data_IF_959369862661
#
_entry.id   IF_959369862661
#
_cell.length_a   1.000
_cell.length_b   1.000
_cell.length_c   1.000
_cell.angle_alpha   90.00
_cell.angle_beta   90.00
_cell.angle_gamma   90.00
#
_symmetry.space_group_name_H-M   'P 1'
#
loop_
_entity.id
_entity.type
_entity.pdbx_description
1 polymer ?
#
# COMPACT_ATOMS: atom_id res chain seq x y z
N UNK A 1 -39.74 -9.26 -12.45
CA UNK A 1 -38.47 -7.86 -12.52
C UNK A 1 -37.80 -8.19 -12.62
N UNK A 2 -36.75 -9.21 -12.54
CA UNK A 2 -35.20 -9.86 -13.07
C UNK A 2 -35.22 -10.04 -14.46
N UNK A 3 -36.24 -10.88 -15.26
CA UNK A 3 -36.11 -10.68 -16.71
C UNK A 3 -35.86 -9.66 -17.34
N UNK A 4 -36.99 -8.66 -17.55
CA UNK A 4 -36.12 -7.46 -18.25
C UNK A 4 -35.63 -6.75 -17.85
N UNK A 5 -34.45 -6.87 -16.63
CA UNK A 5 -33.16 -5.97 -16.29
C UNK A 5 -32.15 -7.03 -17.00
N UNK A 6 -32.07 -8.34 -17.06
CA UNK A 6 -30.97 -9.09 -17.43
C UNK A 6 -30.95 -9.26 -18.79
N UNK A 7 -32.46 -8.66 -19.69
CA UNK A 7 -32.92 -8.91 -21.25
C UNK A 7 -32.08 -7.49 -21.62
N UNK A 8 -32.46 -5.78 -20.51
CA UNK A 8 -31.60 -5.11 -21.16
C UNK A 8 -30.01 -5.24 -20.90
N UNK A 9 -29.68 -6.18 -20.04
CA UNK A 9 -28.43 -5.47 -20.31
C UNK A 9 -27.60 -6.29 -21.58
N UNK A 10 -28.36 -7.79 -21.76
CA UNK A 10 -28.04 -8.10 -23.10
C UNK A 10 -27.71 -7.95 -24.14
N UNK A 11 -28.97 -6.57 -24.29
CA UNK A 11 -29.46 -5.91 -25.33
C UNK A 11 -28.05 -5.15 -25.50
N UNK A 12 -27.31 -4.77 -24.66
CA UNK A 12 -25.80 -3.98 -24.79
C UNK A 12 -24.52 -4.83 -24.60
N UNK A 13 -25.00 -6.24 -24.36
CA UNK A 13 -23.92 -7.02 -24.74
C UNK A 13 -23.02 -7.36 -23.25
N UNK A 14 -24.01 -6.82 -22.26
CA UNK A 14 -23.52 -6.96 -20.82
C UNK A 14 -24.12 -8.38 -20.14
N UNK A 15 -23.36 -9.03 -19.46
CA UNK A 15 -23.54 -9.74 -18.54
C UNK A 15 -23.82 -9.83 -17.00
N UNK A 16 -24.41 -10.30 -16.17
CA UNK A 16 -25.02 -10.65 -14.60
C UNK A 16 -23.93 -11.44 -13.95
N UNK A 17 -22.93 -10.97 -13.60
CA UNK A 17 -22.16 -11.83 -13.00
C UNK A 17 -21.95 -12.74 -11.89
N UNK A 18 -22.59 -11.88 -10.98
CA UNK A 18 -23.36 -12.20 -9.26
C UNK A 18 -24.73 -13.08 -9.51
N UNK A 19 -24.12 -14.37 -9.07
CA UNK A 19 -25.22 -15.56 -9.16
C UNK A 19 -25.81 -15.90 -7.86
N UNK A 20 -24.93 -15.85 -6.85
CA UNK A 20 -25.20 -15.72 -5.27
C UNK A 20 -26.07 -14.25 -4.20
N UNK A 21 -26.13 -14.45 -3.07
CA UNK A 21 -27.09 -13.65 -2.18
C UNK A 21 -26.28 -12.64 -1.77
N UNK A 22 -26.43 -10.97 -2.04
CA UNK A 22 -25.21 -10.24 -1.77
C UNK A 22 -25.37 -9.56 -0.16
N UNK A 23 -26.87 -9.71 -0.22
CA UNK A 23 -27.09 -9.21 1.22
C UNK A 23 -28.09 -10.35 1.98
N UNK A 24 -27.44 -11.42 3.07
CA UNK A 24 -28.13 -11.79 4.12
C UNK A 24 -27.93 -11.31 5.51
N UNK A 25 -29.42 -11.65 5.58
CA UNK A 25 -30.25 -11.31 7.10
C UNK A 25 -30.68 -12.64 7.81
N UNK A 26 -31.05 -12.47 9.20
CA UNK A 26 -31.69 -13.49 9.59
C UNK A 26 -32.41 -14.08 8.77
N UNK A 27 -33.80 -13.40 7.73
CA UNK A 27 -34.70 -14.12 7.89
C UNK A 27 -34.67 -13.97 6.16
N UNK A 28 -33.88 -13.08 5.34
CA UNK A 28 -34.15 -13.04 4.04
C UNK A 28 -32.28 -13.30 3.26
N UNK A 29 -32.34 -13.96 2.24
CA UNK A 29 -30.91 -14.31 1.16
C UNK A 29 -31.56 -12.80 0.10
N UNK A 30 -30.80 -12.33 -0.14
CA UNK A 30 -31.40 -11.50 -1.77
C UNK A 30 -29.83 -11.05 -2.45
N UNK A 31 -29.99 -11.14 -3.71
CA UNK A 31 -29.05 -11.19 -4.59
C UNK A 31 -29.24 -9.47 -4.86
N UNK A 32 -29.27 -7.85 -4.55
CA UNK A 32 -29.22 -6.81 -4.65
C UNK A 32 -28.12 -5.75 -5.19
N UNK A 33 -27.38 -6.52 -4.81
CA UNK A 33 -25.89 -5.71 -5.21
C UNK A 33 -25.26 -6.54 -7.03
N UNK A 34 -24.56 -5.64 -7.91
CA UNK A 34 -24.60 -6.67 -9.03
C UNK A 34 -23.13 -6.14 -9.38
N UNK A 35 -22.27 -7.06 -10.20
CA UNK A 35 -21.05 -7.04 -10.93
C UNK A 35 -21.57 -7.32 -12.58
N UNK A 36 -21.46 -6.46 -13.01
CA UNK A 36 -22.06 -6.48 -14.54
C UNK A 36 -21.05 -6.27 -15.52
N UNK A 37 -20.34 -6.80 -16.40
CA UNK A 37 -19.39 -6.53 -17.58
C UNK A 37 -19.41 -7.29 -18.86
N UNK A 38 -18.68 -6.52 -19.18
CA UNK A 38 -18.75 -7.39 -21.35
C UNK A 38 -17.41 -7.64 -21.31
N UNK A 39 -16.53 -7.90 -20.25
CA UNK A 39 -14.60 -7.92 -20.32
C UNK A 39 -15.08 -9.45 -20.47
N UNK A 40 -13.78 -9.77 -21.21
CA UNK A 40 -14.01 -11.49 -20.96
C UNK A 40 -12.65 -11.85 -19.89
N UNK A 41 -12.94 -13.10 -19.75
CA UNK A 41 -12.32 -13.71 -18.26
C UNK A 41 -12.31 -12.81 -16.65
N UNK A 42 -13.53 -12.22 -16.38
CA UNK A 42 -13.99 -11.69 -15.22
C UNK A 42 -14.16 -13.06 -13.96
N UNK A 43 -14.12 -13.18 -13.28
CA UNK A 43 -13.94 -14.23 -11.87
C UNK A 43 -14.92 -13.54 -11.11
N UNK A 44 -16.29 -13.28 -10.83
CA UNK A 44 -16.82 -13.07 -9.32
C UNK A 44 -16.61 -13.93 -8.38
N UNK A 45 -16.81 -13.75 -6.92
CA UNK A 45 -16.88 -14.33 -5.87
C UNK A 45 -17.87 -13.20 -4.88
N UNK A 46 -18.24 -13.71 -4.44
CA UNK A 46 -19.23 -13.12 -2.69
C UNK A 46 -18.29 -13.57 -1.95
N UNK A 47 -18.55 -12.25 -0.68
CA UNK A 47 -17.35 -12.85 0.06
C UNK A 47 -18.23 -12.19 1.44
N UNK A 48 -18.68 -13.53 2.35
CA UNK A 48 -19.33 -12.84 3.80
C UNK A 48 -17.73 -11.82 4.58
N UNK A 49 -17.93 -10.69 4.49
CA UNK A 49 -17.12 -9.77 5.17
C UNK A 49 -16.93 -9.91 6.84
N UNK A 50 -18.37 -10.10 7.07
CA UNK A 50 -18.35 -10.26 8.29
C UNK A 50 -18.59 -8.80 9.35
N UNK A 51 -18.81 -7.70 8.13
CA UNK A 51 -18.97 -6.19 9.18
C UNK A 51 -20.37 -5.84 8.58
N UNK A 52 -21.26 -6.28 8.15
CA UNK A 52 -22.45 -6.32 8.07
C UNK A 52 -23.65 -6.94 6.96
N UNK A 53 -24.82 -6.77 6.92
CA UNK A 53 -25.94 -7.92 6.46
C UNK A 53 -25.28 -7.77 4.96
N UNK A 54 -24.39 -7.51 4.46
CA UNK A 54 -24.16 -7.10 2.78
C UNK A 54 -22.56 -7.84 2.90
N UNK A 55 -22.23 -8.69 2.19
CA UNK A 55 -20.95 -9.46 1.44
C UNK A 55 -20.79 -8.75 0.23
N UNK A 56 -19.46 -8.63 0.80
CA UNK A 56 -18.67 -7.97 -0.15
C UNK A 56 -18.70 -8.79 -1.38
N UNK A 57 -18.39 -8.38 -3.10
CA UNK A 57 -17.60 -9.00 -3.89
C UNK A 57 -16.69 -8.34 -4.46
N UNK A 58 -16.04 -9.77 -4.94
CA UNK A 58 -14.49 -9.67 -5.46
C UNK A 58 -15.05 -10.18 -7.06
N UNK A 59 -14.01 -8.64 -8.22
CA UNK A 59 -14.11 -9.54 -9.27
C UNK A 59 -12.67 -9.88 -9.58
N UNK A 60 -12.34 -10.53 -10.18
CA UNK A 60 -10.62 -10.86 -10.56
C UNK A 60 -10.74 -10.95 -12.13
N UNK A 61 -9.74 -9.89 -12.82
CA UNK A 61 -9.97 -9.45 -13.96
C UNK A 61 -8.75 -10.01 -14.24
N UNK A 62 -8.79 -11.63 -15.25
CA UNK A 62 -7.33 -12.04 -15.90
C UNK A 62 -7.27 -11.42 -17.16
N UNK A 63 -5.50 -11.60 -17.18
CA UNK A 63 -4.92 -11.05 -18.91
C UNK A 63 -5.32 -9.49 -19.06
N UNK A 64 -5.62 -8.65 -18.08
CA UNK A 64 -5.01 -7.32 -18.15
C UNK A 64 -4.01 -6.87 -17.49
N UNK A 65 -3.50 -6.21 -18.17
CA UNK A 65 -1.77 -5.21 -18.03
C UNK A 65 -2.77 -4.06 -17.16
N UNK A 66 -2.45 -3.96 -15.55
CA UNK A 66 -3.11 -2.56 -15.22
C UNK A 66 -1.76 -1.34 -15.26
N UNK A 67 -2.24 -0.49 -16.04
CA UNK A 67 -1.21 0.53 -15.65
C UNK A 67 -0.96 0.98 -14.49
N UNK A 68 0.36 0.66 -14.12
CA UNK A 68 0.96 1.04 -12.33
C UNK A 68 1.19 2.32 -12.46
N UNK A 69 0.61 3.20 -11.40
CA UNK A 69 1.06 4.44 -10.88
C UNK A 69 2.30 4.72 -11.26
N UNK A 70 3.20 5.98 -12.38
CA UNK A 70 3.93 6.41 -12.58
C UNK A 70 5.19 6.37 -11.91
N UNK A 71 6.13 6.05 -11.58
CA UNK A 71 7.37 5.76 -10.89
C UNK A 71 8.16 6.93 -10.95
N UNK A 72 8.64 7.81 -10.00
CA UNK A 72 9.05 9.15 -10.02
C UNK A 72 10.82 8.65 -9.44
N UNK A 73 11.81 8.76 -10.59
CA UNK A 73 12.70 9.02 -10.11
C UNK A 73 13.70 9.91 -8.97
N UNK A 74 13.80 9.43 -7.52
CA UNK A 74 14.55 10.88 -6.59
C UNK A 74 15.84 10.13 -6.33
N UNK A 75 16.71 11.47 -6.70
CA UNK A 75 18.13 11.71 -6.06
C UNK A 75 18.26 11.66 -4.91
N UNK A 76 18.62 10.81 -4.14
CA UNK A 76 18.85 10.72 -2.45
C UNK A 76 20.07 10.10 -2.20
N UNK A 77 20.48 10.78 -0.80
CA UNK A 77 22.15 10.80 -0.34
C UNK A 77 21.52 9.34 0.94
N UNK A 78 22.69 8.33 0.56
CA UNK A 78 22.48 7.06 1.03
C UNK A 78 22.82 7.19 2.66
N UNK A 79 22.37 7.85 3.84
CA UNK A 79 22.60 8.00 5.19
C UNK A 79 21.86 6.63 6.24
N UNK A 80 22.06 5.88 5.56
CA UNK A 80 21.31 4.12 6.41
C UNK A 80 22.61 4.40 7.30
N UNK A 81 22.45 3.68 8.81
CA UNK A 81 23.18 3.67 10.61
C UNK A 81 24.63 3.15 9.61
N UNK A 82 24.73 2.23 8.33
CA UNK A 82 26.10 1.67 8.42
C UNK A 82 27.13 2.69 7.58
N UNK A 83 26.40 3.28 6.74
CA UNK A 83 27.07 4.73 5.90
C UNK A 83 27.42 5.71 6.65
N UNK A 84 26.94 5.92 7.46
CA UNK A 84 27.32 7.09 8.86
C UNK A 84 28.21 6.52 9.96
N UNK A 85 27.68 5.19 10.11
CA UNK A 85 29.27 5.05 10.97
C UNK A 85 30.19 4.71 10.69
N UNK A 86 30.86 4.66 9.10
CA UNK A 86 31.63 5.04 7.90
C UNK A 86 32.28 5.84 8.37
N UNK A 87 31.19 7.27 7.64
CA UNK A 87 31.68 8.54 8.05
C UNK A 87 32.11 9.07 8.88
N UNK A 88 31.44 8.15 10.67
CA UNK A 88 31.86 8.84 11.50
C UNK A 88 33.71 8.20 11.66
N UNK A 89 33.72 6.74 11.52
CA UNK A 89 35.02 6.13 11.66
C UNK A 89 36.09 6.96 10.56
N UNK A 90 35.59 7.73 9.03
CA UNK A 90 36.26 8.29 8.32
C UNK A 90 36.81 9.80 9.23
N UNK A 91 36.01 10.32 8.97
CA UNK A 91 35.74 11.88 10.15
C UNK A 91 37.00 11.91 10.93
N UNK A 92 36.74 10.84 11.94
CA UNK A 92 37.47 10.38 13.31
C UNK A 92 39.32 10.43 13.19
N UNK A 93 39.01 9.33 11.83
CA UNK A 93 40.60 9.71 11.36
C UNK A 93 41.57 10.66 10.74
N UNK A 94 40.32 11.57 10.23
CA UNK A 94 40.58 12.96 9.73
C UNK A 94 41.72 13.69 10.07
N UNK A 95 42.77 14.30 9.75
CA UNK A 95 44.27 15.13 10.66
C UNK A 95 44.08 16.65 10.67
N UNK A 96 42.65 16.97 9.97
CA UNK A 96 42.27 18.12 9.78
C UNK A 96 43.49 19.29 9.68
N UNK A 97 44.31 19.41 8.68
CA UNK A 97 45.79 19.53 8.36
C UNK A 97 45.09 21.49 8.32
N UNK A 98 43.98 21.78 7.33
CA UNK A 98 44.17 23.27 7.31
C UNK A 98 44.14 24.14 8.95
N UNK A 99 43.63 23.23 10.18
CA UNK A 99 43.84 24.02 11.37
C UNK A 99 44.81 24.52 11.39
N UNK A 100 46.23 24.00 11.15
CA UNK A 100 47.62 24.30 11.24
C UNK A 100 48.13 25.29 10.03
N UNK A 101 46.79 25.84 9.55
CA UNK A 101 47.32 26.64 8.17
C UNK A 101 47.40 28.20 8.80
N UNK A 102 48.47 28.97 7.89
CA UNK A 102 48.32 30.63 8.35
C UNK A 102 48.15 31.07 7.19
N UNK A 103 46.33 30.57 6.22
CA UNK A 103 45.73 30.82 5.43
C UNK A 103 44.65 31.71 5.68
N UNK A 104 43.95 32.76 4.97
CA UNK A 104 42.66 33.59 5.91
C UNK A 104 41.44 32.39 6.01
N UNK A 105 40.52 32.38 6.58
CA UNK A 105 39.66 32.12 6.66
C UNK A 105 38.65 31.73 5.94
N UNK A 106 38.69 32.68 4.97
CA UNK A 106 37.76 32.10 3.88
C UNK A 106 38.65 30.42 3.00
N UNK A 107 39.64 30.37 3.20
CA UNK A 107 40.55 29.58 2.36
C UNK A 107 40.65 27.88 3.32
N UNK A 108 40.00 28.59 4.63
CA UNK A 108 40.43 27.62 5.35
C UNK A 108 39.00 26.81 5.62
N UNK A 109 37.67 27.37 5.93
CA UNK A 109 36.42 26.98 5.34
C UNK A 109 36.79 26.63 4.42
N UNK A 110 37.02 26.65 3.16
CA UNK A 110 36.95 26.14 1.87
C UNK A 110 37.46 24.80 2.10
N UNK A 111 38.96 24.82 2.77
CA UNK A 111 39.33 23.53 2.62
C UNK A 111 38.80 22.22 3.94
N UNK A 112 38.14 22.87 4.76
CA UNK A 112 37.08 22.09 5.77
C UNK A 112 35.94 21.42 5.40
N UNK A 113 35.08 22.44 4.22
CA UNK A 113 34.13 22.15 3.05
C UNK A 113 34.52 21.14 2.37
N UNK A 114 35.62 20.90 1.21
CA UNK A 114 36.51 19.94 0.52
C UNK A 114 36.50 18.56 1.42
N UNK A 115 37.31 18.73 2.39
CA UNK A 115 37.38 17.56 3.18
C UNK A 115 36.07 17.28 3.35
N UNK A 116 34.98 17.70 4.03
CA UNK A 116 33.45 16.86 4.48
C UNK A 116 33.12 16.37 3.62
N UNK A 117 33.16 17.18 1.97
CA UNK A 117 32.19 16.70 1.16
C UNK A 117 33.08 15.34 0.90
N UNK A 118 34.04 15.33 0.60
CA UNK A 118 35.03 14.34 0.16
C UNK A 118 34.54 12.83 1.06
N UNK A 119 34.77 13.32 2.47
CA UNK A 119 34.17 11.95 2.94
C UNK A 119 32.67 11.72 3.02
N UNK A 120 31.92 12.65 2.56
CA UNK A 120 30.50 12.49 2.74
C UNK A 120 29.99 12.10 1.57
N UNK A 121 30.50 12.18 0.43
CA UNK A 121 30.85 11.25 -1.13
C UNK A 121 31.13 10.04 -0.95
N UNK A 122 32.24 9.75 -0.21
CA UNK A 122 32.79 8.42 -0.15
C UNK A 122 32.20 7.66 0.63
N UNK A 123 31.44 7.91 1.87
CA UNK A 123 30.67 6.74 2.71
C UNK A 123 29.48 6.69 2.87
N UNK A 124 28.94 8.37 2.41
CA UNK A 124 27.13 8.35 1.98
C UNK A 124 27.35 8.63 0.33
N UNK A 125 26.94 7.92 -0.40
CA UNK A 125 26.97 8.23 -2.08
C UNK A 125 25.66 8.77 -2.32
N UNK A 126 25.75 9.61 -3.28
CA UNK A 126 24.33 10.05 -3.62
C UNK A 126 23.49 8.47 -4.63
N UNK A 127 22.80 8.43 -4.70
CA UNK A 127 22.45 7.09 -5.48
C UNK A 127 20.90 7.49 -5.99
N UNK A 128 20.58 6.80 -7.43
CA UNK A 128 18.99 7.12 -7.85
C UNK A 128 18.22 6.33 -7.23
N UNK A 129 17.08 6.36 -6.97
CA UNK A 129 15.90 5.60 -6.21
C UNK A 129 14.53 5.83 -7.07
N UNK A 130 13.97 4.91 -7.55
CA UNK A 130 12.56 4.92 -8.24
C UNK A 130 11.77 4.55 -7.31
N UNK A 131 11.20 5.58 -6.63
CA UNK A 131 9.67 5.38 -6.00
C UNK A 131 8.28 5.40 -6.34
N UNK A 132 7.60 4.95 -5.58
CA UNK A 132 5.84 4.90 -6.32
C UNK A 132 5.37 6.75 -5.67
N UNK A 133 4.78 6.98 -5.96
CA UNK A 133 4.36 8.48 -5.16
C UNK A 133 3.77 7.78 -4.04
N UNK A 134 3.71 8.65 -3.04
CA UNK A 134 2.98 8.15 -1.80
C UNK A 134 1.59 8.78 -2.19
N UNK A 135 0.83 7.39 -2.26
CA UNK A 135 -0.70 7.83 -1.62
C UNK A 135 -0.77 8.75 0.12
N UNK A 136 -1.36 10.10 -0.31
CA UNK A 136 -2.01 10.59 0.95
C UNK A 136 -2.22 9.68 1.64
N UNK A 137 -1.46 9.88 3.29
CA UNK A 137 -1.67 8.98 4.29
C UNK A 137 -3.47 8.93 4.79
N UNK A 138 -4.24 7.57 4.65
CA UNK A 138 -5.48 7.62 4.91
C UNK A 138 -5.17 8.09 6.52
N UNK A 139 -5.85 9.30 7.20
CA UNK A 139 -5.88 9.69 8.51
C UNK A 139 -7.02 9.33 9.21
N UNK A 140 -8.10 8.69 8.29
CA UNK A 140 -9.46 8.14 8.76
C UNK A 140 -9.02 6.74 9.53
N UNK A 141 -8.30 5.96 9.18
CA UNK A 141 -8.07 4.58 9.91
C UNK A 141 -7.29 4.74 10.68
N UNK A 142 -7.63 5.03 12.24
CA UNK A 142 -6.72 4.75 13.45
C UNK A 142 -7.06 3.64 13.96
N UNK A 143 -5.39 3.33 14.87
CA UNK A 143 -5.17 2.50 15.77
C UNK A 143 -6.18 1.68 15.93
N UNK A 144 -7.24 2.49 16.49
CA UNK A 144 -8.28 1.36 17.27
C UNK A 144 -9.23 0.89 16.20
N UNK A 145 -9.61 1.38 14.94
CA UNK A 145 -10.42 0.95 13.69
C UNK A 145 -9.58 -0.20 13.73
N UNK A 146 -8.21 -0.60 13.57
CA UNK A 146 -7.39 -1.73 12.75
C UNK A 146 -7.78 -3.12 14.33
N UNK A 147 -7.40 -2.37 15.42
CA UNK A 147 -7.95 -3.07 16.07
C UNK A 147 -9.05 -3.68 16.45
N UNK A 148 -10.21 -2.43 16.22
CA UNK A 148 -11.42 -3.15 15.78
C UNK A 148 -11.91 -4.21 14.86
N UNK A 149 -11.66 -3.92 13.79
CA UNK A 149 -11.43 -4.96 12.33
C UNK A 149 -10.78 -6.19 12.79
N UNK A 150 -9.66 -6.15 13.60
CA UNK A 150 -9.26 -7.76 13.88
C UNK A 150 -9.74 -8.39 14.43
N UNK A 151 -10.50 -7.46 15.74
CA UNK A 151 -11.27 -8.26 16.89
C UNK A 151 -12.78 -8.96 16.57
N UNK A 152 -13.18 -8.29 15.46
CA UNK A 152 -14.32 -8.73 14.26
C UNK A 152 -14.54 -9.80 13.55
N UNK A 153 -12.77 -9.76 12.64
CA UNK A 153 -12.51 -10.77 12.21
C UNK A 153 -12.42 -12.33 13.04
N UNK A 154 -11.96 -12.28 14.37
CA UNK A 154 -11.53 -13.21 14.99
C UNK A 154 -13.04 -13.88 15.84
N UNK A 155 -13.88 -12.87 15.98
CA UNK A 155 -15.07 -13.21 16.44
C UNK A 155 -15.94 -13.97 15.14
N UNK A 156 -15.93 -13.40 14.38
CA UNK A 156 -17.00 -13.88 13.40
C UNK A 156 -15.76 -15.31 12.84
N UNK A 157 -14.71 -15.61 13.04
CA UNK A 157 -14.29 -17.16 12.61
C UNK A 157 -14.78 -18.19 13.91
N UNK A 158 -14.87 -17.80 15.07
CA UNK A 158 -15.31 -18.73 16.17
C UNK A 158 -16.58 -18.62 15.65
N UNK A 159 -17.64 -17.23 15.20
CA UNK A 159 -19.00 -17.49 14.95
C UNK A 159 -19.37 -19.17 13.78
N UNK A 160 -18.32 -18.61 13.05
CA UNK A 160 -18.43 -19.49 11.74
C UNK A 160 -18.05 -21.60 12.41
N UNK A 161 -16.89 -20.91 12.97
CA UNK A 161 -16.45 -22.41 13.40
C UNK A 161 -16.97 -23.42 14.50
N UNK A 162 -18.18 -22.62 15.13
CA UNK A 162 -18.85 -22.87 16.71
C UNK A 162 -20.63 -23.46 16.01
N UNK A 163 -20.64 -25.20 15.71
CA UNK A 163 -22.02 -25.68 16.14
C UNK A 163 -23.19 -25.18 16.59
N UNK A 164 -22.74 -24.66 18.03
CA UNK A 164 -23.77 -24.31 19.20
C UNK A 164 -24.91 -23.60 18.97
N UNK A 165 -25.90 -24.12 18.71
CA UNK A 165 -26.58 -22.87 18.23
C UNK A 165 -27.19 -21.48 19.78
N UNK A 166 -26.82 -22.11 20.81
CA UNK A 166 -26.85 -21.13 21.62
C UNK A 166 -25.82 -19.51 21.37
N UNK A 167 -24.92 -20.05 20.49
CA UNK A 167 -24.11 -18.62 19.61
C UNK A 167 -24.23 -18.46 18.88
N UNK A 168 -25.38 -18.95 17.67
CA UNK A 168 -25.46 -18.89 16.10
C UNK A 168 -26.57 -17.73 16.09
#
# INVERSE_FOLDING_TARGET
ATKHFVGMLQSFGLELLVKSPTRVTPTTQTAIDNVISNIPDVEVSVINTAISDHYGQEAIIKGQQIEREPKINKTIRDLRPSNIALLNASLFKEQWHFLNSTQPVEQQFQLFNDCLNYHLNLCCPTKTITVCQKKAKRTWITKGILVSKERLKFLSEIYKSNSNENFK
#
